data_IF_192743171842
#
_entry.id   IF_192743171842
#
_cell.length_a   1.000
_cell.length_b   1.000
_cell.length_c   1.000
_cell.angle_alpha   90.00
_cell.angle_beta   90.00
_cell.angle_gamma   90.00
#
_symmetry.space_group_name_H-M   'P 1'
#
loop_
_entity.id
_entity.type
_entity.pdbx_description
1 polymer ?
#
# COMPACT_ATOMS: atom_id res chain seq x y z
N UNK A 1 -28.07 -20.46 -38.61
CA UNK A 1 -27.54 -20.82 -37.26
C UNK A 1 -25.98 -20.62 -37.57
N UNK A 2 -25.55 -19.22 -38.05
CA UNK A 2 -24.29 -18.92 -38.66
C UNK A 2 -23.83 -17.60 -38.31
N UNK A 3 -24.42 -17.04 -36.89
CA UNK A 3 -23.87 -15.40 -36.72
C UNK A 3 -23.66 -15.12 -35.33
N UNK A 4 -22.97 -16.52 -34.71
CA UNK A 4 -22.26 -16.22 -32.81
C UNK A 4 -21.03 -16.60 -32.92
N UNK A 5 -19.95 -17.13 -34.33
CA UNK A 5 -18.82 -17.26 -34.13
C UNK A 5 -17.58 -16.15 -34.40
N UNK A 6 -18.24 -15.53 -35.02
CA UNK A 6 -17.57 -14.02 -35.82
C UNK A 6 -17.42 -12.80 -34.43
N UNK A 7 -18.50 -13.14 -33.61
CA UNK A 7 -18.36 -11.94 -32.32
C UNK A 7 -17.60 -12.06 -31.48
N UNK A 8 -17.03 -13.85 -30.70
CA UNK A 8 -16.13 -13.79 -30.01
C UNK A 8 -14.44 -13.71 -30.13
N UNK A 9 -14.37 -14.38 -31.28
CA UNK A 9 -12.61 -14.00 -32.13
C UNK A 9 -12.08 -12.56 -32.54
N UNK A 10 -13.24 -11.41 -32.59
CA UNK A 10 -13.26 -10.13 -32.47
C UNK A 10 -13.46 -9.66 -31.25
N UNK A 11 -13.81 -9.65 -30.49
CA UNK A 11 -13.69 -9.48 -28.96
C UNK A 11 -12.04 -10.36 -28.20
N UNK A 12 -11.80 -11.54 -28.68
CA UNK A 12 -10.70 -12.19 -27.73
C UNK A 12 -9.40 -11.49 -28.55
N UNK A 13 -9.53 -10.81 -29.95
CA UNK A 13 -7.96 -9.92 -30.55
C UNK A 13 -8.53 -8.68 -29.94
N UNK A 14 -9.59 -7.77 -29.29
CA UNK A 14 -9.39 -6.61 -29.08
C UNK A 14 -9.03 -6.31 -27.60
N UNK A 15 -9.22 -8.07 -26.71
CA UNK A 15 -8.76 -7.59 -25.41
C UNK A 15 -7.08 -8.24 -25.42
N UNK A 16 -6.80 -8.63 -25.93
CA UNK A 16 -4.82 -9.13 -26.15
C UNK A 16 -4.47 -8.06 -26.20
N UNK A 17 -5.17 -6.70 -27.41
CA UNK A 17 -4.36 -5.67 -27.69
C UNK A 17 -4.36 -4.58 -26.87
N UNK A 18 -5.21 -4.63 -25.81
CA UNK A 18 -5.72 -3.60 -24.76
C UNK A 18 -4.75 -4.01 -23.65
N UNK A 19 -4.64 -5.40 -23.24
CA UNK A 19 -3.76 -5.44 -22.57
C UNK A 19 -2.15 -5.26 -22.62
N UNK A 20 -1.78 -5.47 -24.27
CA UNK A 20 -0.10 -5.33 -24.43
C UNK A 20 0.22 -3.43 -24.42
N UNK A 21 -1.20 -3.06 -24.16
CA UNK A 21 -0.76 -1.17 -24.31
C UNK A 21 -1.00 -0.98 -23.10
N UNK A 22 -1.48 -1.46 -22.41
CA UNK A 22 -1.64 -1.11 -20.76
C UNK A 22 -0.20 -1.64 -20.13
N UNK A 23 0.62 -2.80 -20.85
CA UNK A 23 1.86 -3.01 -20.05
C UNK A 23 3.01 -2.57 -20.65
N UNK A 24 2.88 -1.53 -22.03
CA UNK A 24 3.76 -0.58 -22.56
C UNK A 24 3.33 0.50 -21.53
N UNK A 25 2.29 0.98 -21.03
CA UNK A 25 2.08 1.93 -20.41
C UNK A 25 3.08 1.67 -19.16
N UNK A 26 2.89 0.42 -18.24
CA UNK A 26 3.42 0.03 -17.40
C UNK A 26 5.52 0.29 -17.34
N UNK A 27 5.44 -0.35 -18.53
CA UNK A 27 6.99 -0.45 -19.13
C UNK A 27 7.34 1.23 -18.89
N UNK A 28 6.79 2.31 -19.77
CA UNK A 28 7.58 3.20 -19.86
C UNK A 28 7.02 4.23 -19.02
N UNK A 29 5.94 3.79 -17.69
CA UNK A 29 6.17 4.39 -16.83
C UNK A 29 7.12 3.90 -15.60
N UNK A 30 7.72 2.56 -15.49
CA UNK A 30 8.75 2.33 -14.51
C UNK A 30 10.03 2.82 -14.98
N UNK A 31 10.09 3.28 -16.54
CA UNK A 31 10.74 4.17 -17.05
C UNK A 31 11.71 5.58 -17.06
N UNK A 32 10.15 5.98 -16.47
CA UNK A 32 10.15 7.12 -16.01
C UNK A 32 9.49 8.00 -17.35
N UNK A 33 9.24 7.72 -18.43
CA UNK A 33 8.81 8.33 -19.96
C UNK A 33 7.11 8.21 -19.40
N UNK A 34 6.91 9.44 -18.80
CA UNK A 34 5.44 9.50 -18.71
C UNK A 34 4.44 10.18 -19.88
N UNK A 35 5.16 10.49 -20.70
CA UNK A 35 4.30 10.92 -21.87
C UNK A 35 3.94 10.02 -22.97
N UNK A 36 4.88 8.79 -22.87
CA UNK A 36 4.64 7.06 -23.91
C UNK A 36 3.95 6.82 -22.93
N UNK A 37 3.89 6.84 -21.83
CA UNK A 37 2.96 5.95 -20.84
C UNK A 37 1.68 6.65 -20.82
N UNK A 38 1.38 7.92 -20.86
CA UNK A 38 0.17 8.35 -21.27
C UNK A 38 -0.63 7.98 -22.80
N UNK A 39 0.36 8.19 -23.76
CA UNK A 39 -0.30 7.51 -24.81
C UNK A 39 -0.50 6.24 -24.82
N UNK A 40 0.16 5.36 -24.19
CA UNK A 40 -0.36 3.98 -24.72
C UNK A 40 -1.36 4.31 -23.38
N UNK A 41 -1.69 4.57 -22.43
CA UNK A 41 -2.47 3.88 -21.67
C UNK A 41 -3.98 4.60 -22.26
N UNK A 42 -3.79 5.86 -22.39
CA UNK A 42 -4.66 6.62 -23.29
C UNK A 42 -5.59 5.54 -24.35
N UNK A 43 -4.56 4.77 -25.52
CA UNK A 43 -5.09 3.98 -26.46
C UNK A 43 -5.79 2.56 -25.65
N UNK A 44 -4.89 2.25 -24.49
CA UNK A 44 -5.50 1.09 -24.10
C UNK A 44 -6.93 1.25 -23.64
N UNK A 45 -7.23 2.83 -23.23
CA UNK A 45 -8.57 3.13 -22.35
C UNK A 45 -9.76 3.09 -23.64
N UNK A 46 -9.11 3.81 -24.55
CA UNK A 46 -9.87 3.86 -25.81
C UNK A 46 -10.32 2.59 -26.43
N UNK A 47 -9.88 0.93 -25.99
CA UNK A 47 -9.67 -0.28 -26.78
C UNK A 47 -10.46 -0.60 -25.44
N UNK A 48 -10.44 -0.40 -24.57
CA UNK A 48 -11.20 -1.58 -23.78
C UNK A 48 -11.59 -0.05 -22.49
N UNK A 49 -12.97 0.87 -22.88
CA UNK A 49 -13.51 1.75 -22.01
C UNK A 49 -13.63 1.30 -20.70
N UNK A 50 -14.40 0.31 -20.35
CA UNK A 50 -14.86 -0.29 -19.37
C UNK A 50 -13.61 -0.47 -17.99
N UNK A 51 -13.01 -0.84 -19.03
CA UNK A 51 -11.43 -1.73 -17.86
C UNK A 51 -10.99 -0.64 -17.10
N UNK A 52 -10.84 -1.19 -15.68
CA UNK A 52 -9.92 0.10 -14.88
C UNK A 52 -8.43 0.39 -14.75
N UNK A 53 -7.84 -0.84 -15.52
CA UNK A 53 -6.15 -0.90 -15.52
C UNK A 53 -5.74 0.14 -16.43
N UNK A 54 -6.05 1.60 -17.32
CA UNK A 54 -5.39 2.20 -18.07
C UNK A 54 -6.05 3.32 -17.16
N UNK A 55 -6.99 3.15 -16.49
CA UNK A 55 -7.43 4.42 -15.15
C UNK A 55 -6.44 4.81 -14.31
N UNK A 56 -6.34 3.69 -14.23
CA UNK A 56 -5.37 3.21 -12.87
C UNK A 56 -3.71 3.82 -13.11
N UNK A 57 -3.69 3.34 -14.64
CA UNK A 57 -2.01 3.99 -15.04
C UNK A 57 -2.33 5.28 -15.22
N UNK A 58 -2.92 6.37 -15.80
CA UNK A 58 -3.42 8.00 -16.22
C UNK A 58 -3.18 7.90 -15.04
N UNK A 59 -3.85 7.99 -13.98
CA UNK A 59 -4.29 7.94 -12.22
C UNK A 59 -2.61 8.46 -11.66
N UNK A 60 -1.73 7.38 -11.90
CA UNK A 60 -0.30 7.04 -11.49
C UNK A 60 0.94 7.96 -12.53
N UNK A 61 0.84 7.94 -13.42
CA UNK A 61 1.35 9.02 -14.04
C UNK A 61 0.97 10.25 -13.97
N UNK A 62 -0.30 11.29 -14.12
CA UNK A 62 -0.67 12.22 -13.50
C UNK A 62 -0.16 12.42 -12.06
N UNK A 63 -0.11 11.78 -11.21
CA UNK A 63 0.11 11.75 -9.56
C UNK A 63 1.87 12.17 -9.72
N UNK A 64 2.53 11.42 -10.73
CA UNK A 64 4.35 11.57 -10.61
C UNK A 64 4.66 12.47 -11.38
N UNK A 65 3.51 13.68 -12.23
CA UNK A 65 3.75 14.99 -13.04
C UNK A 65 2.86 15.84 -12.06
N UNK A 66 3.04 15.24 -10.80
CA UNK A 66 1.85 16.09 -9.96
C UNK A 66 0.79 17.25 -10.11
N UNK A 67 0.01 15.93 -10.81
CA UNK A 67 -1.03 17.18 -11.55
C UNK A 67 -2.47 16.16 -10.89
N UNK A 68 -3.00 16.70 -9.43
CA UNK A 68 -3.40 15.58 -8.68
C UNK A 68 -4.60 15.79 -8.85
N UNK A 69 -5.58 16.74 -9.54
CA UNK A 69 -6.97 16.70 -10.13
C UNK A 69 -7.17 15.63 -11.04
N UNK A 70 -6.25 16.01 -11.98
CA UNK A 70 -6.16 14.81 -13.14
C UNK A 70 -5.98 13.21 -12.71
N UNK A 71 -5.55 13.18 -11.84
CA UNK A 71 -5.10 11.59 -10.89
C UNK A 71 -5.96 11.38 -10.21
N UNK A 72 -6.84 12.06 -9.41
CA UNK A 72 -7.87 11.98 -8.59
C UNK A 72 -9.46 11.57 -9.51
N UNK A 73 -9.10 11.91 -10.74
CA UNK A 73 -10.06 12.11 -12.08
C UNK A 73 -9.75 10.79 -12.80
N UNK A 74 -8.90 10.49 -12.29
CA UNK A 74 -8.71 9.14 -13.10
C UNK A 74 -8.66 7.67 -12.56
N UNK A 75 -8.59 8.02 -11.25
CA UNK A 75 -8.22 7.18 -9.91
C UNK A 75 -9.86 6.85 -9.71
N UNK A 76 -10.79 7.83 -9.69
CA UNK A 76 -12.16 8.25 -9.42
C UNK A 76 -13.23 7.43 -10.47
N UNK A 77 -12.68 7.36 -12.07
CA UNK A 77 -12.87 6.97 -13.06
C UNK A 77 -12.51 5.34 -12.80
N UNK A 78 -11.46 4.44 -12.66
CA UNK A 78 -11.32 3.26 -12.38
C UNK A 78 -12.27 2.83 -11.10
N UNK A 79 -12.38 2.98 -9.69
CA UNK A 79 -13.28 2.72 -8.83
C UNK A 79 -14.90 3.04 -8.97
N UNK A 80 -15.45 3.91 -10.08
CA UNK A 80 -16.65 3.08 -10.43
C UNK A 80 -16.32 2.58 -11.63
N UNK A 81 -15.55 1.96 -12.49
CA UNK A 81 -15.45 0.42 -13.52
C UNK A 81 -15.14 -0.35 -12.59
N UNK A 82 -14.76 -0.47 -11.70
CA UNK A 82 -14.26 -1.48 -10.37
C UNK A 82 -14.69 -1.15 -9.34
N UNK A 83 -15.65 -1.15 -8.22
CA UNK A 83 -15.86 -1.12 -6.95
C UNK A 83 -14.55 -1.66 -6.12
N UNK A 84 -13.79 -2.72 -6.61
CA UNK A 84 -12.67 -3.64 -6.29
C UNK A 84 -11.80 -3.52 -6.70
N UNK A 85 -11.24 -2.42 -7.28
CA UNK A 85 -10.26 -1.90 -7.86
C UNK A 85 -8.92 -1.60 -6.36
N UNK A 86 -8.26 -2.54 -5.63
CA UNK A 86 -7.77 -1.60 -4.64
C UNK A 86 -6.45 -0.63 -5.32
N UNK A 87 -5.75 -0.93 -6.63
CA UNK A 87 -4.48 0.16 -6.99
C UNK A 87 -5.73 1.49 -6.66
N UNK A 88 -6.62 1.64 -7.52
CA UNK A 88 -7.29 3.06 -7.73
C UNK A 88 -7.59 3.69 -6.25
N UNK A 89 -8.42 2.70 -5.28
CA UNK A 89 -8.25 3.45 -3.94
C UNK A 89 -6.96 3.99 -3.18
N UNK A 90 -5.77 3.16 -3.39
CA UNK A 90 -4.49 3.16 -3.16
C UNK A 90 -4.17 4.55 -3.46
N UNK A 91 -4.18 5.12 -4.92
CA UNK A 91 -4.33 6.07 -5.57
C UNK A 91 -4.78 7.23 -4.87
N UNK A 92 -6.09 7.32 -4.91
CA UNK A 92 -6.87 8.21 -4.22
C UNK A 92 -5.90 8.78 -2.75
N UNK A 93 -5.64 7.64 -2.05
CA UNK A 93 -5.34 7.69 -0.81
C UNK A 93 -3.63 8.82 -1.20
N UNK A 94 -2.91 8.37 -1.89
CA UNK A 94 -1.54 9.33 -2.26
C UNK A 94 -2.20 10.39 -2.90
N UNK A 95 -3.14 11.00 -3.62
CA UNK A 95 -3.52 12.06 -3.52
C UNK A 95 -3.80 12.95 -2.50
N UNK A 96 -4.83 12.34 -1.81
CA UNK A 96 -5.15 12.77 -0.44
C UNK A 96 -3.86 13.31 0.70
N UNK A 97 -3.29 12.29 0.57
CA UNK A 97 -2.05 12.35 1.13
C UNK A 97 -0.96 14.06 0.77
N UNK A 98 -0.75 13.81 -0.66
CA UNK A 98 -0.24 15.16 -1.05
C UNK A 98 -0.79 16.26 -0.86
N UNK A 99 -2.30 16.22 -0.97
CA UNK A 99 -2.81 17.39 -0.40
C UNK A 99 -2.89 17.29 1.22
N UNK A 100 -2.15 16.66 2.37
CA UNK A 100 -2.25 16.51 3.34
C UNK A 100 -3.49 16.73 3.90
N UNK A 101 -4.59 15.95 3.34
CA UNK A 101 -5.86 15.29 3.88
C UNK A 101 -5.54 13.86 4.48
N UNK A 102 -5.12 13.84 5.64
CA UNK A 102 -4.27 12.87 6.23
C UNK A 102 -5.88 12.03 6.60
N UNK A 103 -7.08 12.34 6.85
CA UNK A 103 -7.91 11.46 6.96
C UNK A 103 -8.52 10.65 5.98
N UNK A 104 -8.67 11.54 4.61
CA UNK A 104 -9.27 11.07 3.62
C UNK A 104 -7.91 9.84 3.42
N UNK A 105 -7.29 10.24 3.20
CA UNK A 105 -5.70 9.20 3.23
C UNK A 105 -5.98 8.09 3.77
N UNK A 106 -5.95 7.90 4.81
CA UNK A 106 -6.36 7.13 5.95
C UNK A 106 -7.48 6.01 5.48
N UNK A 107 -8.74 6.51 5.34
CA UNK A 107 -9.72 5.85 4.89
C UNK A 107 -9.69 5.20 3.55
N UNK A 108 -8.91 5.87 2.51
CA UNK A 108 -8.75 5.28 0.91
C UNK A 108 -7.69 4.09 1.32
N UNK A 109 -6.70 4.42 2.01
CA UNK A 109 -5.48 3.35 2.54
C UNK A 109 -6.44 2.23 2.72
N UNK A 110 -6.95 1.88 4.45
CA UNK A 110 -7.92 1.17 4.65
C UNK A 110 -8.39 0.66 3.68
N UNK A 111 -9.25 1.30 2.74
CA UNK A 111 -9.89 0.54 1.79
C UNK A 111 -9.34 0.24 0.98
N UNK A 112 -8.05 -0.01 0.62
CA UNK A 112 -7.51 -0.99 -0.50
C UNK A 112 -6.96 -1.73 0.61
N UNK A 113 -6.70 -1.99 1.43
CA UNK A 113 -6.26 -3.12 2.70
C UNK A 113 -7.00 -3.96 2.51
N UNK A 114 -8.71 -3.49 2.65
CA UNK A 114 -9.55 -4.24 3.06
C UNK A 114 -10.04 -5.51 1.59
N UNK A 115 -9.04 -4.49 0.42
CA UNK A 115 -9.71 -5.71 -0.94
C UNK A 115 -8.65 -6.03 -1.58
N UNK A 116 -7.21 -5.63 -0.52
CA UNK A 116 -5.98 -5.99 -0.91
C UNK A 116 -5.01 -5.89 0.20
N UNK A 117 -5.05 -7.30 1.32
CA UNK A 117 -3.88 -6.84 2.41
C UNK A 117 -2.43 -7.08 2.23
N UNK A 118 -2.36 -7.57 0.99
CA UNK A 118 -1.12 -7.57 0.38
C UNK A 118 -0.59 -6.73 -0.55
N UNK A 119 -0.38 -5.56 0.09
CA UNK A 119 -0.19 -4.62 -0.30
C UNK A 119 0.94 -3.73 0.37
N UNK A 120 1.87 -3.29 0.25
CA UNK A 120 3.28 -2.95 0.97
C UNK A 120 2.87 -1.28 0.86
N UNK A 121 2.73 -0.74 -0.35
CA UNK A 121 2.25 1.00 -0.47
C UNK A 121 1.25 1.16 0.38
N UNK A 122 0.04 0.24 0.70
CA UNK A 122 -0.80 0.92 1.70
C UNK A 122 -0.70 1.02 2.81
N UNK A 123 0.51 -0.09 3.08
CA UNK A 123 0.66 0.05 4.33
C UNK A 123 1.53 0.60 4.69
N UNK A 124 2.00 1.37 3.98
CA UNK A 124 3.36 2.24 4.31
C UNK A 124 2.86 3.42 4.49
N UNK A 125 1.69 3.81 3.49
CA UNK A 125 0.80 4.68 3.78
C UNK A 125 0.23 5.29 4.95
N UNK A 126 -0.90 4.55 4.92
CA UNK A 126 -1.78 3.53 6.45
C UNK A 126 -0.61 3.93 7.96
N UNK A 127 0.72 4.10 7.98
CA UNK A 127 1.45 3.79 8.83
C UNK A 127 1.50 5.51 8.92
N UNK A 128 2.07 5.91 7.78
CA UNK A 128 2.20 7.41 7.56
C UNK A 128 1.47 8.22 7.95
N UNK A 129 0.16 8.07 7.74
CA UNK A 129 -0.96 8.68 7.95
C UNK A 129 -1.75 8.64 9.30
N UNK A 130 -1.12 7.85 9.93
CA UNK A 130 -1.61 7.20 11.80
C UNK A 130 -0.60 8.00 12.44
N UNK A 131 0.86 8.29 11.41
CA UNK A 131 1.68 9.25 12.73
C UNK A 131 1.19 10.19 12.59
N UNK A 132 1.10 11.14 11.15
CA UNK A 132 0.18 12.35 11.15
C UNK A 132 -1.15 12.31 12.39
N UNK A 133 -1.80 11.38 12.53
CA UNK A 133 -3.18 11.66 13.06
C UNK A 133 -2.94 11.05 14.42
N UNK A 134 -2.23 10.49 14.88
CA UNK A 134 -1.62 9.97 16.29
C UNK A 134 -2.98 8.78 16.02
N UNK A 135 -3.39 7.65 15.84
CA UNK A 135 -4.38 6.56 15.51
C UNK A 135 -3.35 5.37 15.10
N UNK A 136 -3.19 4.60 15.77
CA UNK A 136 -2.55 3.75 15.67
C UNK A 136 -3.06 1.66 15.39
N UNK A 137 -4.08 2.13 16.28
CA UNK A 137 -4.99 0.94 16.68
C UNK A 137 -5.20 -0.17 15.53
N UNK A 138 -5.33 0.39 14.27
CA UNK A 138 -6.05 -0.37 12.89
C UNK A 138 -4.72 -0.78 12.02
N UNK A 139 -3.88 0.37 12.37
CA UNK A 139 -2.36 0.14 11.37
C UNK A 139 -1.45 -1.05 12.06
N UNK A 140 -1.87 -1.13 13.59
CA UNK A 140 -1.06 -2.53 14.06
C UNK A 140 -1.54 -3.81 13.28
N UNK A 141 -2.74 -4.31 13.33
CA UNK A 141 -3.78 -4.95 13.02
C UNK A 141 -3.16 -5.20 11.13
N UNK A 142 -3.28 -4.37 10.16
CA UNK A 142 -2.91 -4.76 9.08
C UNK A 142 -1.48 -4.97 8.86
N UNK A 143 -0.40 -4.65 9.69
CA UNK A 143 0.90 -4.83 9.76
C UNK A 143 1.21 -6.45 9.92
N UNK A 144 0.00 -6.52 11.05
CA UNK A 144 0.52 -8.22 11.57
C UNK A 144 -0.60 -8.99 10.85
N UNK A 145 -1.25 -8.73 10.31
CA UNK A 145 -1.92 -9.56 9.20
C UNK A 145 -0.82 -9.95 7.95
N UNK A 146 -0.27 -8.82 7.53
CA UNK A 146 0.65 -8.73 6.27
C UNK A 146 2.28 -9.75 6.92
N UNK A 147 2.64 -9.18 8.20
CA UNK A 147 3.72 -10.30 8.33
C UNK A 147 3.31 -11.37 8.92
N UNK A 148 2.06 -12.07 8.74
CA UNK A 148 1.89 -13.45 8.60
C UNK A 148 1.84 -14.38 7.28
N UNK A 149 2.10 -13.24 6.51
CA UNK A 149 1.90 -14.59 4.85
C UNK A 149 3.43 -13.45 4.51
N UNK A 150 4.25 -12.17 5.32
CA UNK A 150 5.87 -12.20 4.94
C UNK A 150 6.40 -12.16 6.20
N UNK A 151 6.53 -13.50 6.78
CA UNK A 151 7.41 -13.55 7.84
C UNK A 151 8.74 -12.21 8.24
N UNK A 152 9.51 -12.67 7.09
CA UNK A 152 10.84 -11.67 7.01
C UNK A 152 10.69 -10.53 6.42
N UNK A 153 9.78 -9.80 6.20
CA UNK A 153 9.62 -8.13 5.41
C UNK A 153 9.96 -7.70 6.95
N UNK A 154 11.51 -7.44 6.66
CA UNK A 154 12.12 -6.37 7.68
C UNK A 154 11.65 -4.79 7.31
N UNK A 155 11.13 -4.54 6.15
CA UNK A 155 10.31 -3.07 5.98
C UNK A 155 9.28 -2.75 6.62
N UNK A 156 8.64 -3.80 7.44
CA UNK A 156 7.24 -3.86 8.60
C UNK A 156 7.50 -4.54 9.76
N UNK A 157 8.45 -5.35 9.95
CA UNK A 157 8.50 -5.47 11.38
C UNK A 157 9.00 -4.30 12.09
N UNK A 158 9.87 -3.76 11.67
CA UNK A 158 10.14 -2.06 12.96
C UNK A 158 9.17 -1.07 12.88
N UNK A 159 8.31 -0.98 11.60
CA UNK A 159 7.22 -0.44 12.26
C UNK A 159 6.36 -0.89 13.46
N UNK A 160 6.28 -2.50 13.20
CA UNK A 160 5.24 -3.25 14.05
C UNK A 160 5.80 -3.31 15.34
N UNK A 161 6.90 -3.10 15.30
CA UNK A 161 7.81 -3.28 16.48
C UNK A 161 7.51 -1.86 17.58
N UNK A 162 7.92 -1.07 16.57
CA UNK A 162 7.68 0.34 17.47
C UNK A 162 6.61 0.56 18.05
N UNK A 163 5.81 0.07 17.15
CA UNK A 163 3.65 0.15 17.46
C UNK A 163 3.64 -0.49 18.75
N UNK A 164 4.30 -1.90 18.87
CA UNK A 164 3.59 -2.52 19.79
C UNK A 164 4.50 -2.25 21.63
N UNK A 165 5.90 -1.39 20.81
CA UNK A 165 6.77 -1.00 22.08
C UNK A 165 5.58 0.39 22.88
N UNK A 166 4.89 1.50 21.68
CA UNK A 166 4.07 2.12 21.78
C UNK A 166 3.29 1.84 22.80
N UNK A 167 2.37 1.07 22.61
CA UNK A 167 1.06 0.31 23.12
C UNK A 167 1.55 -0.53 24.32
N UNK A 168 2.78 -0.48 24.92
CA UNK A 168 3.25 -1.05 25.88
C UNK A 168 3.28 -2.88 26.24
N UNK A 169 3.18 -3.26 24.52
CA UNK A 169 3.22 -4.42 24.47
C UNK A 169 4.65 -4.99 24.38
N UNK A 170 5.95 -4.62 25.04
CA UNK A 170 7.33 -4.83 25.41
C UNK A 170 7.47 -6.09 24.60
N UNK A 171 7.42 -7.55 25.63
CA UNK A 171 7.47 -8.54 24.85
C UNK A 171 7.81 -8.63 23.78
N UNK A 172 6.12 -8.45 23.11
CA UNK A 172 6.06 -8.71 21.41
C UNK A 172 6.75 -8.06 21.04
N UNK A 173 7.21 -6.62 20.79
CA UNK A 173 8.00 -5.61 20.36
C UNK A 173 9.75 -6.47 20.95
N UNK A 174 9.82 -7.00 21.79
CA UNK A 174 11.08 -7.38 21.66
C UNK A 174 11.36 -8.60 20.71
N UNK A 175 10.70 -9.00 20.83
CA UNK A 175 10.36 -10.75 19.71
C UNK A 175 10.54 -10.23 18.39
N UNK A 176 10.06 -9.12 17.75
CA UNK A 176 9.76 -9.16 16.68
C UNK A 176 10.97 -8.02 16.51
N UNK A 177 11.99 -7.26 17.34
CA UNK A 177 13.39 -6.22 16.95
C UNK A 177 13.96 -7.65 17.18
N UNK A 178 14.54 -8.91 17.58
CA UNK A 178 15.49 -10.02 18.04
C UNK A 178 15.33 -10.37 16.46
N UNK A 179 14.43 -11.19 15.67
CA UNK A 179 13.81 -11.79 14.89
C UNK A 179 14.61 -10.61 13.44
N UNK A 180 13.98 -9.25 13.55
CA UNK A 180 14.87 -8.18 12.58
C UNK A 180 16.12 -8.30 12.61
N UNK A 181 16.77 -8.32 13.95
CA UNK A 181 18.41 -8.04 13.81
C UNK A 181 19.02 -9.46 13.44
N UNK A 182 18.25 -10.50 13.34
CA UNK A 182 18.59 -12.21 12.36
C UNK A 182 18.94 -11.92 11.28
N UNK A 183 17.68 -11.02 10.83
CA UNK A 183 17.69 -10.80 8.86
C UNK A 183 18.60 -9.73 8.80
N UNK A 184 19.03 -8.71 9.85
CA UNK A 184 19.66 -7.34 9.46
C UNK A 184 20.46 -6.60 10.40
N UNK A 185 21.73 -7.63 10.99
CA UNK A 185 22.58 -7.47 11.96
C UNK A 185 23.21 -5.98 12.35
N UNK A 186 23.46 -5.13 10.99
CA UNK A 186 23.59 -3.60 11.17
C UNK A 186 22.38 -2.96 11.13
N UNK A 187 21.36 -2.94 11.81
CA UNK A 187 20.25 -2.71 11.71
C UNK A 187 20.24 -1.82 13.04
N UNK A 188 20.87 -0.63 13.21
CA UNK A 188 21.26 0.58 13.98
C UNK A 188 19.97 0.83 14.71
N UNK A 189 18.67 1.05 13.95
CA UNK A 189 17.23 1.28 14.49
C UNK A 189 17.11 0.58 15.71
N UNK A 190 16.70 -0.83 15.16
CA UNK A 190 16.43 -1.71 15.21
C UNK A 190 17.07 -2.57 16.89
N UNK A 191 18.52 -2.07 16.55
CA UNK A 191 19.26 -2.36 17.76
C UNK A 191 19.01 -1.66 18.66
N UNK A 192 18.68 0.18 18.79
CA UNK A 192 18.42 0.99 19.52
C UNK A 192 17.19 0.96 20.29
N UNK A 193 16.28 0.59 19.23
CA UNK A 193 14.92 0.61 19.78
C UNK A 193 14.69 -0.99 21.06
N UNK A 194 15.53 -1.54 20.21
CA UNK A 194 15.46 -3.03 21.57
C UNK A 194 16.30 -2.57 23.04
N UNK A 195 17.36 -1.98 22.71
CA UNK A 195 17.49 -1.81 24.24
C UNK A 195 16.50 -0.94 24.72
N UNK A 196 15.73 0.10 24.46
CA UNK A 196 14.54 1.03 24.69
C UNK A 196 13.61 0.05 25.91
N UNK A 197 13.30 -0.76 24.48
CA UNK A 197 11.98 -2.11 25.22
C UNK A 197 12.69 -3.03 26.00
N UNK A 198 13.66 -3.37 26.15
CA UNK A 198 14.72 -4.10 27.70
C UNK A 198 14.41 -3.19 28.46
N UNK A 199 14.62 -1.91 28.32
CA UNK A 199 15.01 -1.32 29.71
C UNK A 199 13.53 -0.81 30.27
N UNK A 200 12.08 -1.02 29.16
CA UNK A 200 11.13 -1.10 29.87
C UNK A 200 10.68 -2.25 30.42
N UNK A 201 11.32 -3.15 30.36
CA UNK A 201 11.12 -4.19 30.68
C UNK A 201 11.26 -5.11 31.93
N UNK A 202 12.78 -4.39 31.93
CA UNK A 202 13.34 -3.91 33.89
C UNK A 202 12.61 -3.66 34.78
N UNK A 203 12.40 -2.22 34.26
CA UNK A 203 11.49 -1.02 35.08
C UNK A 203 9.67 -2.09 35.70
N UNK A 204 9.45 -2.57 34.44
CA UNK A 204 8.12 -3.53 34.49
C UNK A 204 8.28 -4.55 35.70
N UNK A 205 8.92 -5.14 35.59
CA UNK A 205 10.05 -6.45 36.56
C UNK A 205 10.03 -5.83 38.02
N UNK A 206 10.98 -4.51 37.93
CA UNK A 206 10.84 -4.17 39.35
C UNK A 206 9.91 -3.41 39.68
N UNK A 207 8.89 -2.88 39.12
CA UNK A 207 7.96 -2.39 39.65
C UNK A 207 6.98 -3.08 40.03
N UNK A 208 6.62 -4.54 39.70
CA UNK A 208 5.65 -5.28 39.92
C UNK A 208 6.50 -6.52 41.30
N UNK A 209 7.18 -6.12 41.85
CA UNK A 209 8.07 -6.99 42.28
C UNK A 209 7.74 -5.83 44.03
N UNK A 210 7.97 -4.91 43.60
CA UNK A 210 7.64 -4.04 45.41
C UNK A 210 6.16 -3.78 45.27
N UNK A 211 5.39 -4.01 44.13
CA UNK A 211 3.60 -4.04 44.68
C UNK A 211 3.61 -5.59 45.28
N UNK A 212 4.15 -6.59 45.02
CA UNK A 212 3.79 -7.43 45.82
C UNK A 212 4.18 -7.96 47.27
N UNK A 213 4.63 -6.59 47.59
CA UNK A 213 5.21 -6.64 49.10
C UNK A 213 4.27 -5.73 49.88
#
# INVERSE_FOLDING_TARGET
MEQTEGDTSQQHDSTQHYEVLQELGDCYTSVGNYEEAQHYYGKAAVLGPDEPGPYVGLGAVALQKNLLDDAETAFRVACRLDANCARAYAGLAMVAQQRANYKLAFEMYLKCLELDTDSPLALLGLFQTSCQMGSFAKVTHYLELYLNMHPDDASVMFPLAALYMKDGRLEQSKKILLDLLILDRDNQDAANLLEEVEHGLAQEKTRTYFEKQ
#
